data_IF_635910335259
#
_entry.id   IF_635910335259
#
_cell.length_a   1.000
_cell.length_b   1.000
_cell.length_c   1.000
_cell.angle_alpha   90.00
_cell.angle_beta   90.00
_cell.angle_gamma   90.00
#
_symmetry.space_group_name_H-M   'P 1'
#
loop_
_entity.id
_entity.type
_entity.pdbx_description
1 polymer ?
#
# COMPACT_ATOMS: atom_id res chain seq x y z
N UNK A 1 5.08 -18.45 -4.74
CA UNK A 1 4.81 -17.05 -5.39
C UNK A 1 3.72 -16.48 -5.54
N UNK A 2 3.40 -15.60 -4.52
CA UNK A 2 2.00 -14.49 -4.50
C UNK A 2 2.39 -13.29 -4.36
N UNK A 3 1.64 -12.59 -6.29
CA UNK A 3 1.95 -11.08 -6.30
C UNK A 3 0.89 -10.61 -5.17
N UNK A 4 1.29 -9.41 -4.76
CA UNK A 4 0.39 -8.51 -3.99
C UNK A 4 0.60 -6.82 -4.51
N UNK A 5 -0.91 -6.27 -4.64
CA UNK A 5 -0.14 -5.02 -4.66
C UNK A 5 -0.44 -4.75 -3.96
N UNK A 6 0.45 -3.58 -3.39
CA UNK A 6 0.33 -2.31 -2.39
C UNK A 6 -0.04 -0.97 -2.52
N UNK A 7 -1.27 -0.35 -2.89
CA UNK A 7 -1.72 0.72 -3.21
C UNK A 7 -2.65 1.72 -2.24
N UNK A 8 -2.24 3.07 -2.36
CA UNK A 8 -3.84 3.99 -1.82
C UNK A 8 -3.59 5.37 -1.99
N UNK A 9 -4.07 5.73 -1.32
CA UNK A 9 -4.22 7.54 -1.21
C UNK A 9 -3.81 8.11 -2.37
N UNK A 10 -5.22 7.66 -3.20
CA UNK A 10 -5.33 7.97 -4.50
C UNK A 10 -6.22 9.49 -4.28
N UNK A 11 -7.44 9.99 -3.37
CA UNK A 11 -8.09 10.86 -3.50
C UNK A 11 -8.47 11.30 -4.43
N UNK A 12 -9.34 10.18 -5.12
CA UNK A 12 -9.85 10.71 -6.46
C UNK A 12 -11.80 11.04 -5.90
N UNK A 13 -12.25 12.10 -6.44
CA UNK A 13 -12.04 13.36 -7.36
C UNK A 13 -10.96 14.42 -6.56
N UNK A 14 -11.11 14.72 -4.93
CA UNK A 14 -10.55 15.85 -4.20
C UNK A 14 -9.50 16.26 -5.25
N UNK A 15 -7.98 15.27 -5.28
CA UNK A 15 -6.85 15.99 -5.44
C UNK A 15 -6.33 15.35 -6.60
N UNK A 16 -6.58 14.74 -7.44
CA UNK A 16 -6.62 13.31 -8.70
C UNK A 16 -7.57 13.72 -9.72
N UNK A 17 -7.61 13.86 -10.53
CA UNK A 17 -8.71 13.19 -11.41
C UNK A 17 -9.24 11.66 -11.47
N UNK A 18 -7.82 10.86 -12.07
CA UNK A 18 -7.64 9.62 -11.94
C UNK A 18 -6.38 8.82 -12.05
N UNK A 19 -6.09 7.70 -12.13
CA UNK A 19 -4.86 7.19 -11.75
C UNK A 19 -4.13 7.04 -13.22
N UNK A 20 -2.92 7.67 -13.34
CA UNK A 20 -2.21 7.29 -14.67
C UNK A 20 -2.43 6.52 -15.33
N UNK A 21 -2.76 6.92 -16.99
CA UNK A 21 -2.88 5.94 -17.75
C UNK A 21 -1.67 4.87 -18.19
N UNK A 22 -0.49 5.38 -17.32
CA UNK A 22 0.63 4.00 -18.33
C UNK A 22 0.54 3.04 -16.71
N UNK A 23 0.00 3.75 -15.43
CA UNK A 23 0.05 2.46 -14.23
C UNK A 23 -1.17 1.76 -14.76
N UNK A 24 -2.68 2.39 -15.23
CA UNK A 24 -3.55 1.07 -15.84
C UNK A 24 -3.51 0.53 -17.19
N UNK A 25 -2.54 0.30 -17.89
CA UNK A 25 -1.94 -0.26 -18.76
C UNK A 25 -1.15 -1.24 -18.41
N UNK A 26 -0.63 -0.98 -16.74
CA UNK A 26 0.36 -2.03 -16.27
C UNK A 26 -0.64 -2.97 -15.56
N UNK A 27 -1.90 -2.77 -14.78
CA UNK A 27 -2.42 -2.92 -13.66
C UNK A 27 -3.81 -3.53 -14.50
N UNK A 28 -3.18 -4.93 -14.79
CA UNK A 28 -4.19 -5.48 -15.44
C UNK A 28 -4.69 -6.86 -14.97
N UNK A 29 -6.10 -7.34 -15.35
CA UNK A 29 -7.01 -8.65 -14.10
C UNK A 29 -6.00 -9.39 -14.51
N UNK A 30 -5.89 -10.76 -13.31
CA UNK A 30 -5.62 -11.98 -13.68
C UNK A 30 -4.10 -12.21 -13.50
N UNK A 31 -3.14 -11.04 -13.43
CA UNK A 31 -1.80 -10.90 -12.87
C UNK A 31 -1.86 -11.13 -11.15
N UNK A 32 -2.51 -10.39 -10.45
CA UNK A 32 -2.61 -9.95 -9.06
C UNK A 32 -3.27 -11.29 -8.28
N UNK A 33 -2.70 -11.68 -7.24
CA UNK A 33 -3.67 -12.51 -6.94
C UNK A 33 -4.09 -11.77 -5.07
N UNK A 34 -3.60 -10.83 -4.93
CA UNK A 34 -4.38 -9.78 -3.36
C UNK A 34 -3.68 -8.38 -3.93
N UNK A 35 -4.68 -7.90 -3.48
CA UNK A 35 -4.34 -6.03 -3.21
C UNK A 35 -4.71 -5.90 -1.97
N UNK A 36 -3.87 -5.22 -1.25
CA UNK A 36 -3.42 -4.48 -0.03
C UNK A 36 -3.52 -2.41 -0.44
N UNK A 37 -5.18 -2.55 -0.22
CA UNK A 37 -5.32 -0.90 0.06
C UNK A 37 -5.27 0.05 1.50
N UNK A 38 -4.19 0.90 1.37
CA UNK A 38 -4.47 1.42 2.80
C UNK A 38 -5.39 2.48 2.75
N UNK A 39 -5.97 2.94 1.66
CA UNK A 39 -7.39 3.73 1.65
C UNK A 39 -7.01 5.14 0.89
N UNK A 40 -8.28 6.11 1.47
CA UNK A 40 -8.53 7.25 0.62
C UNK A 40 -8.40 7.05 -0.60
N UNK A 41 -9.47 5.93 -1.20
CA UNK A 41 -10.10 6.54 -2.58
C UNK A 41 -10.98 7.57 -2.85
N UNK A 42 -11.96 7.51 -1.30
CA UNK A 42 -13.14 8.85 -1.88
C UNK A 42 -14.07 8.05 -2.57
N UNK A 43 -13.85 7.57 -3.68
CA UNK A 43 -15.31 7.11 -4.53
C UNK A 43 -15.61 5.96 -4.53
N UNK A 44 -16.54 5.04 -5.04
CA UNK A 44 -16.83 3.64 -5.05
C UNK A 44 -16.54 2.96 -5.88
N UNK A 45 -16.39 4.12 -7.82
CA UNK A 45 -15.88 4.00 -8.50
C UNK A 45 -14.51 3.74 -8.48
N UNK A 46 -13.48 4.23 -7.48
CA UNK A 46 -11.90 3.56 -8.06
C UNK A 46 -12.22 2.45 -6.87
N UNK A 47 -12.74 2.04 -5.84
CA UNK A 47 -13.17 0.37 -5.33
C UNK A 47 -13.60 -0.58 -6.35
N UNK A 48 -14.08 0.12 -7.50
CA UNK A 48 -15.16 -0.71 -7.63
C UNK A 48 -13.92 -1.45 -8.98
N UNK A 49 -13.10 -0.45 -9.43
CA UNK A 49 -12.22 -0.39 -10.49
C UNK A 49 -11.13 -1.69 -9.64
N UNK A 50 -10.18 -1.11 -8.68
CA UNK A 50 -9.36 -2.06 -8.00
C UNK A 50 -9.98 -3.77 -7.66
N UNK A 51 -11.28 -3.66 -7.42
CA UNK A 51 -12.42 -5.22 -7.35
C UNK A 51 -12.59 -5.68 -8.33
N UNK A 52 -12.13 -5.13 -9.60
CA UNK A 52 -12.25 -5.42 -11.08
C UNK A 52 -10.74 -5.60 -12.04
N UNK A 53 -9.74 -5.40 -10.67
CA UNK A 53 -8.61 -5.90 -10.97
C UNK A 53 -8.16 -7.50 -9.93
N UNK A 54 -8.71 -7.54 -8.85
CA UNK A 54 -8.77 -8.47 -8.20
C UNK A 54 -10.05 -8.59 -7.32
N UNK A 55 -10.47 -9.79 -7.07
CA UNK A 55 -11.72 -9.87 -6.19
C UNK A 55 -11.29 -9.80 -4.87
N UNK A 56 -10.57 -9.89 -5.04
CA UNK A 56 -9.56 -10.29 -2.99
C UNK A 56 -8.51 -9.04 -2.90
N UNK A 57 -9.53 -8.26 -2.75
CA UNK A 57 -9.31 -6.47 -2.06
C UNK A 57 -9.36 -6.63 -0.34
N UNK A 58 -8.27 -6.06 -0.08
CA UNK A 58 -8.15 -5.95 1.46
C UNK A 58 -7.92 -4.64 1.37
N UNK A 59 -8.92 -3.71 2.10
CA UNK A 59 -9.23 -2.50 2.28
C UNK A 59 -9.08 -2.02 3.72
N UNK A 60 -7.89 -1.06 3.96
CA UNK A 60 -8.27 -0.30 5.16
C UNK A 60 -8.95 1.26 5.56
N UNK A 61 -9.60 1.80 6.04
CA UNK A 61 -10.76 3.08 6.02
C UNK A 61 -9.63 3.77 5.88
N UNK A 62 -9.32 4.87 5.09
CA UNK A 62 -8.26 6.34 5.40
C UNK A 62 -9.73 6.90 5.50
N UNK A 63 -9.05 8.91 6.22
CA UNK A 63 -9.64 9.69 6.52
C UNK A 63 -10.91 10.57 5.91
N UNK A 64 -10.28 10.08 4.31
CA UNK A 64 -11.40 10.95 3.67
C UNK A 64 -11.95 9.90 2.65
N UNK A 65 -12.38 8.21 3.14
CA UNK A 65 -13.42 7.78 3.03
C UNK A 65 -14.78 7.67 3.87
N UNK A 66 -15.45 7.96 2.94
CA UNK A 66 -16.85 8.50 3.84
C UNK A 66 -17.49 6.85 4.12
N UNK A 67 -17.39 5.65 3.75
CA UNK A 67 -17.84 4.44 3.53
C UNK A 67 -17.73 4.29 5.10
N UNK A 68 -18.35 3.78 6.23
CA UNK A 68 -17.89 3.60 7.58
C UNK A 68 -18.14 1.85 7.39
N UNK A 69 -18.05 0.92 6.63
CA UNK A 69 -18.61 -0.32 6.26
C UNK A 69 -17.24 -0.80 6.36
N UNK A 70 -16.07 -0.39 5.94
CA UNK A 70 -15.01 -0.80 5.33
C UNK A 70 -14.03 -0.46 6.92
N UNK A 71 -13.38 -1.44 7.25
CA UNK A 71 -12.57 -2.05 8.28
C UNK A 71 -11.57 -1.07 8.47
N UNK A 72 -11.43 -0.30 9.78
CA UNK A 72 -10.07 1.03 10.05
C UNK A 72 -8.87 -0.47 10.06
N UNK A 73 -8.95 -1.90 10.08
CA UNK A 73 -8.05 -2.91 9.87
C UNK A 73 -8.40 -3.99 9.48
N UNK A 74 -7.57 -5.07 9.15
CA UNK A 74 -7.93 -6.22 8.08
C UNK A 74 -6.78 -7.12 8.26
N UNK A 75 -6.56 -8.18 9.15
CA UNK A 75 -5.77 -9.67 9.11
C UNK A 75 -5.76 -10.20 7.75
N UNK A 76 -4.94 -10.21 7.01
CA UNK A 76 -4.90 -12.00 6.63
C UNK A 76 -3.85 -13.17 6.38
N UNK A 77 -4.20 -14.40 6.75
CA UNK A 77 -3.43 -15.53 6.78
C UNK A 77 -3.28 -15.85 5.30
N UNK A 78 -2.18 -15.20 4.27
CA UNK A 78 -1.48 -15.86 3.80
C UNK A 78 -0.45 -17.15 4.39
N UNK A 79 0.66 -17.91 4.04
CA UNK A 79 1.50 -18.26 4.86
C UNK A 79 2.63 -17.58 5.30
N UNK A 80 2.51 -15.98 5.28
CA UNK A 80 2.85 -14.51 6.08
C UNK A 80 1.69 -14.03 6.55
N UNK A 81 1.83 -13.60 7.52
CA UNK A 81 0.53 -12.67 8.23
C UNK A 81 0.97 -11.30 7.16
N UNK A 82 0.13 -10.58 6.66
CA UNK A 82 -0.04 -9.24 6.38
C UNK A 82 -1.24 -8.34 6.41
N UNK A 83 -1.08 -7.32 6.98
CA UNK A 83 -1.78 -6.15 7.38
C UNK A 83 -1.27 -4.79 6.47
N UNK A 84 -2.85 -4.03 6.45
CA UNK A 84 -3.32 -2.99 5.58
C UNK A 84 -3.67 -1.91 6.44
N UNK A 85 -3.21 -0.95 6.84
CA UNK A 85 -3.70 0.31 7.53
C UNK A 85 -3.13 1.41 7.20
N UNK A 86 -4.72 2.03 6.81
CA UNK A 86 -4.01 3.59 6.81
C UNK A 86 -2.85 4.83 7.20
N UNK A 87 -2.62 4.43 8.55
CA UNK A 87 -1.78 5.14 9.46
C UNK A 87 -2.10 6.50 10.05
N UNK A 88 -3.33 7.27 9.55
CA UNK A 88 -3.82 8.39 10.42
C UNK A 88 -4.28 8.29 12.00
N UNK A 89 -4.65 7.18 12.49
CA UNK A 89 -5.23 6.81 13.73
C UNK A 89 -3.92 6.60 14.50
N UNK A 90 -3.00 6.15 13.99
CA UNK A 90 -2.01 5.35 15.21
C UNK A 90 -0.73 5.69 15.12
N UNK A 91 -0.13 6.04 14.69
CA UNK A 91 1.08 6.49 14.46
C UNK A 91 1.33 8.14 14.38
N UNK A 92 2.00 8.52 16.11
CA UNK A 92 1.93 10.10 16.38
C UNK A 92 3.21 9.86 17.16
N UNK A 93 4.64 10.29 16.52
CA UNK A 93 4.91 11.06 15.80
C UNK A 93 4.56 9.98 14.43
N UNK A 94 4.12 10.95 13.45
CA UNK A 94 3.89 10.06 11.80
C UNK A 94 5.11 9.58 11.54
N UNK A 95 5.51 8.13 10.57
CA UNK A 95 6.45 8.00 9.98
C UNK A 95 7.52 7.43 11.32
N UNK A 96 7.30 7.38 12.60
CA UNK A 96 8.03 6.66 13.85
C UNK A 96 8.65 5.01 13.78
N UNK A 97 9.30 5.00 13.54
CA UNK A 97 9.93 3.98 12.97
C UNK A 97 9.87 2.69 14.38
N UNK A 98 10.31 3.11 15.37
CA UNK A 98 9.44 2.30 16.61
C UNK A 98 7.96 2.21 17.15
N UNK A 99 7.59 3.27 16.93
CA UNK A 99 6.10 2.77 17.13
C UNK A 99 5.76 2.06 16.02
N UNK A 100 5.88 1.88 14.57
CA UNK A 100 5.44 0.75 13.39
C UNK A 100 6.20 -0.17 14.19
N UNK A 101 7.22 -0.58 14.46
CA UNK A 101 8.02 -1.75 14.64
C UNK A 101 7.29 -2.13 16.08
N UNK A 102 6.75 -1.35 16.84
CA UNK A 102 6.46 -1.92 18.11
C UNK A 102 4.26 -2.69 17.59
N UNK A 103 3.85 -1.77 16.55
CA UNK A 103 2.34 -1.89 15.94
C UNK A 103 1.89 -3.37 15.38
N UNK A 104 3.50 -3.35 14.76
CA UNK A 104 3.33 -4.40 13.52
C UNK A 104 3.78 -6.12 14.57
N UNK A 105 4.29 -5.80 16.20
CA UNK A 105 4.57 -6.72 16.56
C UNK A 105 3.44 -6.94 17.80
N UNK A 106 2.23 -5.93 17.83
CA UNK A 106 1.09 -5.88 19.08
C UNK A 106 0.60 -7.37 17.62
N UNK A 107 0.16 -6.93 16.35
CA UNK A 107 -0.59 -7.35 15.29
C UNK A 107 -0.31 -8.76 15.17
N UNK A 108 0.90 -9.25 15.55
CA UNK A 108 1.63 -10.66 15.35
C UNK A 108 2.21 -10.80 13.92
N UNK A 109 2.34 -9.62 12.57
CA UNK A 109 2.53 -9.67 11.56
C UNK A 109 4.06 -9.58 10.75
N UNK A 110 3.86 -10.00 9.76
CA UNK A 110 5.62 -9.92 9.14
C UNK A 110 5.43 -8.86 8.39
N UNK A 111 4.23 -8.40 7.56
CA UNK A 111 4.20 -7.35 6.70
C UNK A 111 2.84 -6.23 7.07
N UNK A 112 3.81 -5.07 7.32
CA UNK A 112 3.14 -4.01 7.89
C UNK A 112 2.46 -3.14 6.98
N UNK A 113 1.65 -2.73 5.86
CA UNK A 113 1.24 -1.84 4.69
C UNK A 113 0.82 -0.61 5.39
N UNK A 114 1.27 0.44 5.33
CA UNK A 114 0.66 1.84 5.96
C UNK A 114 0.62 2.94 5.04
N UNK A 115 -0.21 4.03 4.86
CA UNK A 115 -0.36 4.79 3.72
C UNK A 115 0.49 6.68 4.69
N UNK A 116 -0.46 7.34 4.26
CA UNK A 116 -1.03 8.61 5.13
C UNK A 116 0.43 9.59 4.59
N UNK A 117 1.84 9.23 4.70
CA UNK A 117 2.53 9.68 4.43
C UNK A 117 2.85 10.45 2.81
N UNK A 118 2.23 9.60 2.56
CA UNK A 118 2.10 9.49 0.48
C UNK A 118 3.54 9.51 0.34
N UNK A 119 4.71 9.32 0.73
CA UNK A 119 6.41 9.29 0.39
C UNK A 119 6.58 7.31 0.70
N UNK A 120 7.17 6.91 -0.64
CA UNK A 120 7.26 5.79 -0.51
C UNK A 120 8.77 4.95 0.74
N UNK A 121 8.36 4.34 1.51
CA UNK A 121 8.72 4.02 2.25
C UNK A 121 9.00 2.13 2.43
N UNK A 122 10.30 1.36 2.83
CA UNK A 122 10.25 0.15 3.07
C UNK A 122 11.43 -0.07 3.89
N UNK A 123 11.01 -0.36 5.12
CA UNK A 123 11.93 -0.39 6.29
C UNK A 123 11.77 -2.16 6.78
N UNK A 124 12.98 -2.48 6.77
CA UNK A 124 13.08 -4.15 7.64
C UNK A 124 13.15 -3.83 8.76
N UNK A 125 12.69 -4.48 9.84
CA UNK A 125 13.09 -4.63 11.31
C UNK A 125 13.71 -6.54 11.74
N UNK A 126 13.54 -6.88 13.25
CA UNK A 126 13.73 -7.74 13.17
C UNK A 126 12.87 -8.71 13.52
N UNK A 127 11.55 -8.02 13.52
CA UNK A 127 9.92 -8.71 13.26
C UNK A 127 9.07 -8.39 12.09
N UNK A 128 10.03 -8.17 10.95
CA UNK A 128 9.57 -7.83 9.51
C UNK A 128 9.61 -6.83 8.82
N UNK A 129 8.93 -6.45 7.97
CA UNK A 129 9.35 -5.34 7.18
C UNK A 129 7.72 -4.62 6.87
N UNK A 130 7.88 -2.96 7.52
CA UNK A 130 7.25 -2.25 6.79
C UNK A 130 7.24 -1.30 5.56
N UNK A 131 5.98 -1.55 5.13
CA UNK A 131 6.10 -0.78 3.27
C UNK A 131 4.91 0.36 3.34
N UNK A 132 5.16 1.58 2.61
CA UNK A 132 4.45 2.53 2.55
C UNK A 132 4.33 2.95 1.26
N UNK A 133 3.28 2.99 0.16
CA UNK A 133 3.68 2.39 -1.40
C UNK A 133 2.91 4.09 -1.74
N UNK A 134 3.17 5.13 -0.93
CA UNK A 134 2.70 5.99 -1.52
C UNK A 134 1.53 6.61 -1.88
N UNK A 135 1.61 7.78 -2.59
CA UNK A 135 0.27 8.24 -3.28
C UNK A 135 0.20 7.25 -4.76
N UNK A 136 -0.73 6.41 -5.30
CA UNK A 136 -0.96 6.03 -6.53
C UNK A 136 -1.43 7.32 -7.82
N UNK A 137 -1.75 8.01 -7.53
CA UNK A 137 -1.71 9.31 -7.83
C UNK A 137 -1.19 10.43 -8.04
N UNK A 138 0.27 10.38 -7.12
CA UNK A 138 0.56 11.62 -7.05
C UNK A 138 -0.55 12.45 -6.29
N UNK A 139 -1.50 12.28 -5.29
CA UNK A 139 -1.95 13.55 -5.00
C UNK A 139 -1.36 13.81 -3.73
N UNK A 140 -1.10 15.97 -4.03
CA UNK A 140 -0.25 16.34 -3.23
C UNK A 140 -0.92 16.07 -1.06
N UNK A 141 0.13 15.99 -0.56
CA UNK A 141 0.28 16.08 0.61
C UNK A 141 0.63 17.23 1.60
N UNK A 142 0.05 17.45 2.83
CA UNK A 142 0.32 18.82 3.59
C UNK A 142 1.68 18.47 4.28
N UNK A 143 2.60 17.17 3.99
CA UNK A 143 4.24 17.11 4.28
C UNK A 143 4.77 16.57 3.42
N UNK A 144 4.58 16.70 2.10
CA UNK A 144 4.80 15.64 0.84
C UNK A 144 5.07 16.80 -0.50
N UNK A 145 6.02 17.49 -0.84
CA UNK A 145 6.77 18.48 -1.62
C UNK A 145 6.55 17.89 -3.00
N UNK A 146 7.17 16.29 -2.99
CA UNK A 146 7.27 15.81 -3.90
C UNK A 146 6.66 14.68 -4.36
N UNK A 147 5.41 15.12 -5.10
CA UNK A 147 4.29 13.72 -5.30
C UNK A 147 4.31 13.12 -6.77
N UNK A 148 5.53 12.53 -7.26
CA UNK A 148 5.53 11.28 -7.90
C UNK A 148 4.04 10.86 -7.89
N UNK A 149 3.33 9.85 -8.69
CA UNK A 149 2.66 8.92 -8.68
C UNK A 149 3.38 7.79 -8.55
N UNK A 150 3.01 6.75 -7.23
CA UNK A 150 3.57 5.62 -7.38
C UNK A 150 2.75 4.66 -6.67
N UNK A 151 3.46 2.98 -6.99
CA UNK A 151 2.41 1.77 -6.51
C UNK A 151 3.56 0.61 -5.97
N UNK A 152 3.27 -0.16 -5.35
CA UNK A 152 4.33 -1.33 -4.64
C UNK A 152 3.49 -2.37 -5.27
N UNK A 153 4.48 -3.19 -5.88
CA UNK A 153 4.11 -4.88 -6.14
C UNK A 153 5.09 -5.61 -5.14
N UNK A 154 4.32 -6.53 -4.42
CA UNK A 154 5.61 -7.57 -3.48
C UNK A 154 5.22 -9.08 -4.42
N UNK A 155 6.09 -9.81 -4.77
CA UNK A 155 6.45 -10.99 -5.11
C UNK A 155 6.69 -11.67 -3.74
N UNK A 156 5.81 -12.63 -3.15
CA UNK A 156 6.24 -13.02 -2.14
C UNK A 156 6.50 -14.56 -2.45
N UNK A 157 7.40 -15.52 -2.29
CA UNK A 157 7.86 -16.63 -2.15
C UNK A 157 8.45 -17.24 -0.86
N UNK A 158 7.45 -17.90 -0.17
CA UNK A 158 7.95 -18.34 1.41
C UNK A 158 8.72 -16.98 1.95
N UNK A 159 9.72 -17.35 2.85
CA UNK A 159 10.10 -16.03 3.12
C UNK A 159 10.89 -15.03 2.55
N UNK A 160 10.91 -14.80 1.26
CA UNK A 160 11.53 -13.91 0.04
C UNK A 160 10.52 -13.20 0.09
N UNK A 161 10.93 -11.78 -0.09
CA UNK A 161 9.85 -10.41 -0.58
C UNK A 161 10.85 -9.54 -1.59
N UNK A 162 10.20 -9.70 -2.92
CA UNK A 162 10.64 -9.04 -3.51
C UNK A 162 9.63 -7.36 -3.46
N UNK A 163 10.16 -6.33 -3.26
CA UNK A 163 9.02 -5.11 -3.43
C UNK A 163 10.12 -4.53 -4.36
N UNK A 164 9.19 -4.57 -5.68
CA UNK A 164 8.86 -3.97 -6.72
C UNK A 164 8.43 -2.55 -6.72
N UNK A 165 9.04 -0.84 -6.83
CA UNK A 165 8.40 0.16 -6.84
C UNK A 165 8.22 0.75 -8.07
N UNK A 166 6.73 1.07 -8.38
CA UNK A 166 6.99 1.65 -10.06
C UNK A 166 6.59 3.36 -9.58
N UNK A 167 6.90 4.24 -9.89
CA UNK A 167 7.19 5.40 -9.84
C UNK A 167 6.99 5.92 -11.02
N UNK A 168 6.25 6.87 -11.50
CA UNK A 168 5.61 8.16 -12.63
C UNK A 168 6.91 9.14 -12.52
N UNK A 169 7.91 9.16 -13.53
CA UNK A 169 8.64 10.37 -13.38
C UNK A 169 8.61 10.80 -14.63
N UNK A 170 8.39 12.52 -15.07
CA UNK A 170 7.97 12.81 -16.48
C UNK A 170 7.64 12.65 -17.55
N UNK A 171 6.52 11.27 -17.21
CA UNK A 171 5.40 10.56 -17.48
C UNK A 171 6.27 9.24 -17.67
N UNK A 172 7.60 8.71 -17.56
CA UNK A 172 7.94 7.55 -17.97
C UNK A 172 8.00 6.78 -16.49
N UNK A 173 7.41 5.55 -16.51
CA UNK A 173 7.54 4.73 -15.44
C UNK A 173 9.13 4.06 -14.88
N UNK A 174 9.59 4.41 -13.80
CA UNK A 174 10.60 3.60 -13.15
C UNK A 174 10.19 2.57 -12.07
N UNK A 175 10.57 2.02 -12.06
CA UNK A 175 10.71 0.92 -11.36
C UNK A 175 12.34 0.40 -10.72
N UNK A 176 12.23 0.67 -9.36
CA UNK A 176 12.95 0.06 -8.59
C UNK A 176 12.89 -1.21 -7.80
N UNK A 177 13.35 -2.13 -7.25
CA UNK A 177 13.33 -3.62 -6.61
C UNK A 177 14.53 -3.40 -5.55
N UNK A 178 13.97 -3.86 -3.96
CA UNK A 178 14.58 -4.58 -3.44
C UNK A 178 13.71 -5.55 -2.95
N UNK A 179 15.21 -6.44 -2.48
CA UNK A 179 15.06 -7.83 -1.88
C UNK A 179 14.70 -7.79 -0.27
N UNK A 180 14.24 -8.41 0.14
CA UNK A 180 14.11 -8.78 1.54
C UNK A 180 14.03 -9.96 2.04
N UNK A 181 14.06 -10.94 3.26
CA UNK A 181 13.77 -12.11 4.09
C UNK A 181 12.86 -11.59 5.01
N UNK A 182 11.93 -12.53 5.07
CA UNK A 182 11.48 -12.44 6.48
C UNK A 182 12.11 -13.38 7.41
N UNK A 183 11.92 -12.91 8.94
CA UNK A 183 12.20 -13.64 9.85
C UNK A 183 11.11 -15.29 9.63
N UNK A 184 11.74 -16.12 9.82
CA UNK A 184 11.44 -17.68 10.38
C UNK A 184 10.93 -18.09 11.80
N UNK A 185 9.65 -17.81 11.71
CA UNK A 185 9.04 -18.38 13.45
C UNK A 185 8.75 -19.88 13.37
#
# INVERSE_FOLDING_TARGET
MVLVLAIGDLHIPHRAPDLPAKFKQMLVPGKIQHILCVGNLCIEDAHDYLRSLCPDLHFARGEYDEDARYPERKTHDWSIQAWALHGHHIIVPWSDLDSLAMFQRQLDVDILVTGHTRQFKAYKHEGGVVINPGSATGAHGSITYDANPRFVLLDIDGLRVLIYIYELIDGQVKVDKIATTLPAH
#
